data_IF_612541130628
#
_entry.id   IF_612541130628
#
_cell.length_a   1.000
_cell.length_b   1.000
_cell.length_c   1.000
_cell.angle_alpha   90.00
_cell.angle_beta   90.00
_cell.angle_gamma   90.00
#
_symmetry.space_group_name_H-M   'P 1'
#
loop_
_entity.id
_entity.type
_entity.pdbx_description
1 polymer ?
#
# COMPACT_ATOMS: atom_id res chain seq x y z
N UNK A 1 -21.00 6.78 -14.94
CA UNK A 1 -22.55 6.98 -14.61
C UNK A 1 -22.47 6.57 -12.88
N UNK A 2 -22.85 7.41 -12.47
CA UNK A 2 -23.05 6.74 -11.01
C UNK A 2 -23.83 6.30 -10.38
N UNK A 3 -23.70 4.82 -9.90
CA UNK A 3 -24.65 3.69 -9.00
C UNK A 3 -24.97 3.99 -7.96
N UNK A 4 -24.27 5.25 -7.18
CA UNK A 4 -24.86 6.30 -6.16
C UNK A 4 -26.26 6.07 -6.39
N UNK A 5 -27.01 5.82 -4.73
CA UNK A 5 -27.96 6.17 -4.25
C UNK A 5 -28.00 7.12 -3.62
N UNK A 6 -29.69 7.60 -2.98
CA UNK A 6 -29.55 8.43 -2.06
C UNK A 6 -29.41 7.65 -0.79
N UNK A 7 -28.77 7.89 0.10
CA UNK A 7 -28.51 7.12 1.31
C UNK A 7 -27.36 6.03 1.28
N UNK A 8 -26.86 5.61 0.31
CA UNK A 8 -25.72 4.83 -0.26
C UNK A 8 -24.38 5.62 -0.58
N UNK A 9 -24.54 6.84 -1.41
CA UNK A 9 -23.14 7.77 -1.38
C UNK A 9 -22.81 8.06 0.04
N UNK A 10 -21.47 8.60 0.40
CA UNK A 10 -20.98 8.88 1.24
C UNK A 10 -21.29 10.45 1.39
N UNK A 11 -21.67 11.14 2.10
CA UNK A 11 -22.16 12.64 2.76
C UNK A 11 -21.03 13.19 1.82
N UNK A 12 -21.11 13.97 1.36
CA UNK A 12 -20.12 15.34 0.49
C UNK A 12 -19.76 16.59 0.86
N UNK A 13 -20.42 16.36 2.13
CA UNK A 13 -19.48 17.48 3.51
C UNK A 13 -18.44 16.71 3.99
N UNK A 14 -18.48 15.45 4.19
CA UNK A 14 -17.79 14.59 4.72
C UNK A 14 -16.28 14.41 3.92
N UNK A 15 -15.11 14.45 3.96
CA UNK A 15 -14.01 13.90 3.47
C UNK A 15 -14.21 12.47 3.36
N UNK A 16 -13.43 12.01 1.77
CA UNK A 16 -13.54 9.98 1.76
C UNK A 16 -12.60 9.42 3.58
N UNK A 17 -12.95 8.53 3.76
CA UNK A 17 -12.42 7.94 4.29
C UNK A 17 -10.55 7.81 3.63
N UNK A 18 -9.62 8.08 4.59
CA UNK A 18 -7.86 7.88 4.17
C UNK A 18 -7.97 6.79 4.67
N UNK A 19 -7.00 5.80 3.50
CA UNK A 19 -6.27 4.50 4.39
C UNK A 19 -5.22 4.54 3.91
N UNK A 20 -4.18 4.96 4.96
CA UNK A 20 -2.48 5.00 5.19
C UNK A 20 -2.04 3.59 4.80
N UNK A 21 -1.35 3.39 4.18
CA UNK A 21 -0.78 1.79 3.40
C UNK A 21 0.69 2.36 2.97
N UNK A 22 1.55 0.91 3.81
CA UNK A 22 2.82 0.82 3.26
C UNK A 22 2.62 0.25 2.30
N UNK A 23 3.46 0.35 0.89
CA UNK A 23 3.32 -0.33 -0.38
C UNK A 23 4.96 -0.95 -0.45
N UNK A 24 4.72 -1.84 -1.01
CA UNK A 24 5.69 -2.63 -1.71
C UNK A 24 5.91 -2.47 -3.11
N UNK A 25 6.91 -1.84 -4.15
CA UNK A 25 6.84 -2.34 -5.45
C UNK A 25 7.96 -2.77 -5.71
N UNK A 26 8.18 -3.76 -7.03
CA UNK A 26 9.58 -4.19 -7.89
C UNK A 26 9.33 -3.35 -8.31
N UNK A 27 11.14 -3.48 -8.63
CA UNK A 27 11.29 -2.86 -10.06
C UNK A 27 12.91 -3.44 -10.25
N UNK A 28 13.06 -4.64 -11.18
CA UNK A 28 14.22 -5.14 -11.45
C UNK A 28 14.68 -5.96 -9.86
N UNK A 29 15.66 -5.99 -10.02
CA UNK A 29 15.88 -6.77 -8.50
C UNK A 29 16.14 -5.96 -7.20
N UNK A 30 15.10 -4.50 -7.18
CA UNK A 30 14.92 -4.03 -6.07
C UNK A 30 13.25 -3.87 -5.44
N UNK A 31 12.95 -3.49 -4.22
CA UNK A 31 11.75 -3.45 -3.62
C UNK A 31 11.66 -2.08 -3.14
N UNK A 32 10.48 -1.34 -3.55
CA UNK A 32 10.36 0.01 -2.55
C UNK A 32 9.48 0.06 -1.55
N UNK A 33 9.69 0.23 -0.43
CA UNK A 33 9.10 -0.02 0.76
C UNK A 33 8.54 1.90 0.97
N UNK A 34 7.26 1.98 0.48
CA UNK A 34 7.36 3.36 0.94
C UNK A 34 5.65 3.69 1.50
N UNK A 35 5.06 5.01 1.77
CA UNK A 35 3.85 4.93 2.16
C UNK A 35 3.01 6.30 1.59
N UNK A 36 1.92 6.08 1.48
CA UNK A 36 0.87 7.31 0.91
C UNK A 36 -0.51 6.67 1.50
N UNK A 37 -1.55 8.37 1.42
CA UNK A 37 -2.93 8.16 1.55
C UNK A 37 -3.41 7.89 0.51
N UNK A 38 -3.31 8.16 -0.78
CA UNK A 38 -3.51 7.95 -1.67
C UNK A 38 -3.15 7.40 -3.08
N UNK A 39 -2.95 5.98 -2.44
CA UNK A 39 -1.30 5.04 -3.16
C UNK A 39 -2.11 5.25 -5.17
N UNK A 40 -3.27 5.07 -5.52
CA UNK A 40 -3.48 4.93 -6.87
C UNK A 40 -2.87 6.23 -7.50
N UNK A 41 -2.94 7.22 -6.88
CA UNK A 41 -2.00 8.44 -7.58
C UNK A 41 -0.73 8.45 -7.26
N UNK A 42 -0.08 7.68 -6.28
CA UNK A 42 0.81 7.82 -5.99
C UNK A 42 1.72 6.50 -6.94
N UNK A 43 1.20 5.56 -6.98
CA UNK A 43 1.74 4.73 -7.88
C UNK A 43 1.92 4.60 -9.26
N UNK A 44 0.87 5.70 -9.79
CA UNK A 44 1.02 5.74 -10.83
C UNK A 44 2.00 6.78 -11.54
N UNK A 45 2.61 7.32 -10.63
CA UNK A 45 3.55 9.21 -10.74
C UNK A 45 5.31 7.89 -10.05
N UNK A 46 4.91 6.59 -10.13
CA UNK A 46 6.47 5.28 -9.99
C UNK A 46 6.27 5.04 -10.74
N UNK A 47 7.86 4.96 -11.09
CA UNK A 47 8.22 3.55 -12.03
C UNK A 47 7.87 2.50 -11.32
N UNK A 48 7.51 0.84 -12.09
CA UNK A 48 7.50 -0.20 -11.43
C UNK A 48 6.92 -0.67 -12.60
N UNK A 49 7.64 -2.46 -11.66
CA UNK A 49 7.27 -3.27 -12.63
C UNK A 49 6.14 -3.82 -11.99
N UNK A 50 5.75 -4.48 -10.78
CA UNK A 50 4.70 -5.08 -10.10
C UNK A 50 4.07 -4.01 -8.56
N UNK A 51 3.19 -4.48 -8.49
CA UNK A 51 2.78 -4.39 -7.18
C UNK A 51 2.68 -5.32 -5.95
N UNK A 52 3.74 -5.78 -5.26
CA UNK A 52 3.68 -6.60 -4.72
C UNK A 52 2.35 -6.47 -3.46
N UNK A 53 2.38 -5.54 -2.94
CA UNK A 53 1.90 -5.97 -2.02
C UNK A 53 1.45 -4.09 -0.94
N UNK A 54 0.28 -4.21 -0.09
CA UNK A 54 0.03 -3.09 0.74
C UNK A 54 0.02 -3.94 2.04
N UNK A 55 0.39 -3.06 2.80
CA UNK A 55 0.56 -3.36 4.32
C UNK A 55 -0.49 -1.97 5.13
N UNK A 56 -1.33 -2.36 5.52
CA UNK A 56 -2.35 -0.93 6.51
C UNK A 56 -1.73 -0.38 7.64
N UNK A 57 -1.19 1.07 7.00
CA UNK A 57 0.22 1.50 8.01
C UNK A 57 0.01 3.14 7.44
N UNK A 58 0.78 3.81 8.32
CA UNK A 58 1.34 5.27 8.03
C UNK A 58 3.02 5.21 8.09
N UNK A 59 3.34 6.38 7.97
CA UNK A 59 4.70 6.08 8.15
C UNK A 59 5.42 6.08 9.00
N UNK A 60 5.18 5.98 10.72
CA UNK A 60 5.57 5.06 11.80
C UNK A 60 5.65 3.67 11.03
N UNK A 61 5.50 3.09 10.81
CA UNK A 61 5.23 1.36 10.02
C UNK A 61 5.97 2.01 9.07
N UNK A 62 6.34 2.43 7.89
CA UNK A 62 6.94 2.42 6.78
C UNK A 62 8.30 2.83 7.63
N UNK A 63 8.97 3.57 8.48
CA UNK A 63 10.25 3.67 9.22
C UNK A 63 10.24 2.36 10.26
N UNK A 64 9.49 1.47 10.62
CA UNK A 64 10.26 0.21 11.37
C UNK A 64 10.25 -0.61 10.15
N UNK A 65 9.57 -0.78 8.66
CA UNK A 65 9.99 -1.70 7.80
C UNK A 65 11.38 -1.34 7.38
N UNK A 66 11.53 0.49 7.19
CA UNK A 66 13.05 0.50 6.76
C UNK A 66 14.32 0.35 7.86
N UNK A 67 13.79 0.27 9.45
CA UNK A 67 15.02 -0.49 10.26
C UNK A 67 15.04 -1.63 10.02
N UNK A 68 14.07 -2.90 9.64
CA UNK A 68 13.64 -4.17 9.86
C UNK A 68 14.71 -4.44 9.06
N UNK A 69 14.53 -3.70 7.67
CA UNK A 69 15.47 -4.41 6.30
C UNK A 69 16.31 -3.03 5.80
N UNK A 70 16.80 -2.49 6.88
CA UNK A 70 17.96 -1.10 6.69
C UNK A 70 19.11 -2.27 6.00
N UNK A 71 19.70 -3.33 6.10
CA UNK A 71 20.87 -4.04 6.08
C UNK A 71 20.73 -4.23 4.67
N UNK A 72 19.78 -4.71 3.86
CA UNK A 72 19.09 -4.61 2.34
C UNK A 72 18.66 -3.19 1.78
N UNK A 73 18.84 -2.39 2.18
CA UNK A 73 18.55 -1.06 1.62
C UNK A 73 19.84 -0.92 0.89
N UNK A 74 19.62 -0.26 -0.29
CA UNK A 74 20.64 0.19 -1.69
C UNK A 74 20.53 1.88 -2.03
N UNK A 75 19.73 2.84 -1.15
CA UNK A 75 19.51 3.88 -1.38
C UNK A 75 18.25 4.13 -1.35
N UNK A 76 17.74 5.27 -0.61
CA UNK A 76 16.53 6.21 -0.76
C UNK A 76 15.60 5.22 0.35
N UNK A 77 14.20 4.88 -0.37
CA UNK A 77 13.23 3.38 -0.40
C UNK A 77 12.93 2.27 -0.53
N UNK A 78 14.80 2.13 -1.56
CA UNK A 78 15.12 0.81 -2.30
C UNK A 78 15.41 0.11 -1.51
N UNK A 79 15.42 -1.32 -1.85
CA UNK A 79 16.10 -2.38 -0.62
C UNK A 79 15.84 -3.73 -1.98
N UNK A 80 17.02 -4.34 -1.78
CA UNK A 80 17.43 -5.06 -2.60
C UNK A 80 16.31 -6.52 -2.37
N UNK A 81 15.69 -7.27 -3.26
CA UNK A 81 15.03 -8.11 -3.47
C UNK A 81 15.28 -9.71 -2.62
N UNK A 82 15.66 -9.83 -1.91
CA UNK A 82 16.44 -10.34 -0.95
C UNK A 82 15.21 -11.39 -0.21
N UNK A 83 15.69 -12.52 -0.39
CA UNK A 83 14.73 -13.74 0.18
C UNK A 83 13.77 -13.14 1.77
N UNK A 84 14.43 -13.04 2.82
CA UNK A 84 14.11 -12.57 4.28
C UNK A 84 12.90 -11.42 3.43
N UNK A 85 13.26 -10.29 2.90
CA UNK A 85 11.64 -9.43 2.50
C UNK A 85 10.85 -9.77 1.39
N UNK A 86 11.46 -10.69 0.72
CA UNK A 86 10.53 -11.18 -0.21
C UNK A 86 9.03 -12.29 0.53
N UNK A 87 9.63 -13.37 1.46
CA UNK A 87 9.51 -13.56 2.48
C UNK A 87 8.09 -12.73 3.45
N UNK A 88 8.92 -12.32 3.95
CA UNK A 88 7.82 -11.03 4.72
C UNK A 88 6.68 -10.23 3.72
N UNK A 89 6.53 -10.21 2.55
CA UNK A 89 5.70 -9.36 1.48
C UNK A 89 4.85 -10.30 1.81
N UNK A 90 5.24 -11.68 1.37
CA UNK A 90 4.33 -12.80 0.92
C UNK A 90 3.13 -13.11 2.31
N UNK A 91 3.44 -12.62 3.52
CA UNK A 91 3.07 -12.73 4.23
C UNK A 91 1.76 -11.79 4.76
N UNK A 92 1.80 -10.39 3.73
CA UNK A 92 0.82 -10.01 3.93
C UNK A 92 -0.40 -10.07 2.84
N UNK A 93 -1.57 -10.44 2.72
CA UNK A 93 -2.86 -10.42 2.64
C UNK A 93 -2.39 -11.77 1.19
N UNK A 94 -2.14 -13.09 2.05
CA UNK A 94 -1.83 -14.00 1.31
C UNK A 94 -2.91 -14.50 0.04
N UNK A 95 -2.83 -14.57 -1.19
CA UNK A 95 -4.48 -15.14 -1.99
C UNK A 95 -4.80 -14.05 -2.28
N UNK A 96 -4.76 -12.95 -2.28
CA UNK A 96 -5.75 -11.54 -2.43
C UNK A 96 -4.54 -10.62 -3.14
N UNK A 97 -4.90 -9.79 -4.26
CA UNK A 97 -4.58 -9.10 -5.46
C UNK A 97 -4.51 -7.81 -4.02
N UNK A 98 -3.30 -7.18 -3.85
CA UNK A 98 -3.06 -5.68 -3.08
C UNK A 98 -4.46 -4.53 -3.17
N UNK A 99 -4.82 -4.34 -4.38
CA UNK A 99 -5.71 -3.46 -4.50
C UNK A 99 -7.48 -3.97 -4.22
N UNK A 100 -7.30 -5.63 -4.02
CA UNK A 100 -8.97 -6.22 -3.62
C UNK A 100 -8.32 -6.06 -2.41
N UNK A 101 -7.26 -6.02 -1.48
CA UNK A 101 -6.89 -5.98 -0.04
C UNK A 101 -7.62 -4.34 0.21
N UNK A 102 -6.89 -3.73 -0.59
CA UNK A 102 -6.85 -2.03 -0.31
C UNK A 102 -8.61 -1.51 -0.35
N UNK A 103 -9.06 -2.27 -1.71
CA UNK A 103 -10.69 -1.47 -1.46
C UNK A 103 -11.56 -2.30 -0.22
N UNK A 104 -11.35 -3.36 0.35
CA UNK A 104 -11.51 -4.31 1.36
C UNK A 104 -11.55 -2.99 2.92
N UNK A 105 -10.43 -2.39 2.85
CA UNK A 105 -10.20 -1.96 3.82
C UNK A 105 -10.82 -0.18 3.63
N UNK A 106 -10.77 0.08 2.50
CA UNK A 106 -11.62 1.35 2.67
C UNK A 106 -13.27 1.48 2.78
N UNK A 107 -13.86 0.22 2.11
CA UNK A 107 -15.19 -0.27 2.62
C UNK A 107 -15.32 -0.29 3.67
N UNK A 108 -14.60 -1.24 4.52
CA UNK A 108 -15.07 -1.06 6.09
C UNK A 108 -14.80 0.34 6.74
N UNK A 109 -13.92 1.24 5.94
CA UNK A 109 -13.59 2.74 6.93
C UNK A 109 -14.96 3.22 6.57
N UNK A 110 -15.89 3.10 5.47
CA UNK A 110 -16.76 3.90 5.22
C UNK A 110 -17.91 3.14 6.00
N UNK A 111 -18.12 2.28 6.85
CA UNK A 111 -19.29 1.64 7.88
C UNK A 111 -18.62 1.62 9.03
N UNK A 112 -17.81 2.43 9.61
CA UNK A 112 -17.48 2.97 10.90
C UNK A 112 -17.80 4.63 11.02
#
# INVERSE_FOLDING_TARGET
VCDWRVGDAPDPDLPPPRIDVVYYLRWRERIKIGTSRQPRQRLAAILHEELLAFEPGDRGLEQQRHREFADLREGGEWFRADARLIAHIATLSPGIRPWDAYARWVAEAYRR
#
